data_IF_445446738476
#
_entry.id   IF_445446738476
#
_cell.length_a   1.000
_cell.length_b   1.000
_cell.length_c   1.000
_cell.angle_alpha   90.00
_cell.angle_beta   90.00
_cell.angle_gamma   90.00
#
_symmetry.space_group_name_H-M   'P 1'
#
loop_
_entity.id
_entity.type
_entity.pdbx_description
1 polymer ?
#
# COMPACT_ATOMS: atom_id res chain seq x y z
N UNK A 1 5.58 2.52 -16.44
CA UNK A 1 4.88 1.95 -15.64
C UNK A 1 5.71 1.15 -14.85
N UNK A 2 5.67 0.67 -13.70
CA UNK A 2 5.52 -0.24 -12.95
C UNK A 2 6.64 0.38 -11.49
N UNK A 3 7.39 -0.10 -10.81
CA UNK A 3 7.72 0.30 -9.68
C UNK A 3 8.56 1.95 -9.90
N UNK A 4 9.44 1.60 -10.37
CA UNK A 4 10.12 2.91 -10.70
C UNK A 4 9.20 4.10 -11.26
N UNK A 5 8.27 3.96 -11.74
CA UNK A 5 7.62 4.82 -12.30
C UNK A 5 6.43 5.87 -11.02
N UNK A 6 6.03 4.53 -10.34
CA UNK A 6 5.73 5.02 -9.61
C UNK A 6 6.31 6.08 -8.16
N UNK A 7 7.40 5.29 -7.71
CA UNK A 7 8.16 6.25 -7.54
C UNK A 7 8.63 7.28 -7.68
N UNK A 8 8.77 7.37 -9.02
CA UNK A 8 8.72 9.04 -9.47
C UNK A 8 7.88 9.61 -9.81
N UNK A 9 7.14 9.62 -9.68
CA UNK A 9 5.26 10.36 -9.40
C UNK A 9 5.00 10.57 -8.16
N UNK A 10 5.51 9.66 -7.40
CA UNK A 10 5.41 9.83 -5.45
C UNK A 10 6.21 11.02 -5.00
N UNK A 11 7.68 10.87 -5.96
CA UNK A 11 8.19 12.55 -5.69
C UNK A 11 7.88 13.19 -5.92
N UNK A 12 7.56 13.56 -7.32
CA UNK A 12 6.56 14.84 -8.32
C UNK A 12 5.72 15.29 -7.05
N UNK A 13 4.95 14.26 -6.58
CA UNK A 13 3.91 14.78 -5.53
C UNK A 13 4.01 14.99 -4.66
N UNK A 14 5.29 14.77 -4.05
CA UNK A 14 5.65 15.31 -2.57
C UNK A 14 6.50 16.47 -2.54
N UNK A 15 6.94 16.43 -3.90
CA UNK A 15 7.93 17.99 -3.79
C UNK A 15 6.51 19.13 -4.31
N UNK A 16 5.38 18.51 -5.13
CA UNK A 16 4.63 19.41 -5.64
C UNK A 16 3.21 20.02 -4.42
N UNK A 17 3.20 19.10 -3.80
CA UNK A 17 2.50 19.71 -2.63
C UNK A 17 2.74 19.15 -0.85
N UNK A 18 3.76 20.12 -0.40
CA UNK A 18 5.15 19.82 0.42
C UNK A 18 4.16 19.77 1.95
N UNK A 19 2.80 20.34 1.97
CA UNK A 19 2.39 20.54 3.51
C UNK A 19 1.72 19.09 3.17
N UNK A 20 1.07 18.44 2.19
CA UNK A 20 0.27 17.15 2.41
C UNK A 20 0.81 16.02 2.71
N UNK A 21 -0.17 15.29 2.81
CA UNK A 21 0.30 13.79 4.02
C UNK A 21 -0.71 12.75 2.63
N UNK A 22 -0.08 11.82 2.33
CA UNK A 22 -1.20 10.51 1.55
C UNK A 22 -1.29 9.46 1.84
N UNK A 23 -2.51 8.72 1.28
CA UNK A 23 -2.78 7.90 1.66
C UNK A 23 -1.59 6.75 0.37
N UNK A 24 -1.70 5.78 0.65
CA UNK A 24 -0.69 5.47 -0.72
C UNK A 24 -1.62 3.90 -0.65
N UNK A 25 -2.62 3.80 -2.30
CA UNK A 25 -3.19 2.69 -2.15
C UNK A 25 -2.89 1.81 -3.56
N UNK A 26 -3.01 0.24 -3.33
CA UNK A 26 -2.45 -0.59 -4.33
C UNK A 26 -3.04 -2.12 -4.34
N UNK A 27 -2.12 -2.78 -5.21
CA UNK A 27 -2.59 -3.99 -4.75
C UNK A 27 -1.68 -4.97 -4.89
N UNK A 28 -1.82 -6.48 -4.05
CA UNK A 28 -0.66 -7.05 -4.53
C UNK A 28 -0.16 -7.72 -5.27
N UNK A 29 -0.62 -7.95 -6.17
CA UNK A 29 -0.75 -8.14 -7.92
C UNK A 29 0.73 -7.70 -8.54
N UNK A 30 1.47 -6.69 -7.86
CA UNK A 30 2.33 -5.95 -8.25
C UNK A 30 3.11 -5.68 -7.13
N UNK A 31 4.35 -5.47 -7.55
CA UNK A 31 5.69 -4.75 -6.09
C UNK A 31 4.80 -3.88 -5.05
N UNK A 32 3.86 -3.49 -5.23
CA UNK A 32 3.07 -2.08 -4.25
C UNK A 32 3.50 -2.13 -2.83
N UNK A 33 3.30 -3.03 -2.34
CA UNK A 33 3.19 -2.85 -0.78
C UNK A 33 4.78 -2.69 -0.72
N UNK A 34 5.94 -3.06 -1.45
CA UNK A 34 7.76 -2.86 -1.31
C UNK A 34 7.95 -1.33 -1.44
N UNK A 35 7.37 -0.93 -2.62
CA UNK A 35 7.38 0.43 -3.33
C UNK A 35 6.62 1.74 -2.62
N UNK A 36 5.67 1.05 -2.11
CA UNK A 36 4.66 2.08 -0.85
C UNK A 36 5.16 2.25 0.57
N UNK A 37 6.35 0.74 0.69
CA UNK A 37 7.50 1.07 1.96
C UNK A 37 8.17 1.64 2.11
N UNK A 38 8.89 1.70 0.35
CA UNK A 38 10.27 2.78 0.30
C UNK A 38 9.72 3.60 0.17
N UNK A 39 8.56 4.43 -0.36
CA UNK A 39 8.19 5.60 0.03
C UNK A 39 8.02 5.91 0.94
N UNK A 40 7.25 5.30 1.78
CA UNK A 40 6.67 5.83 3.31
C UNK A 40 8.17 5.73 4.05
N UNK A 41 8.90 5.32 4.04
CA UNK A 41 10.85 5.70 4.58
C UNK A 41 11.08 6.84 4.11
N UNK A 42 11.30 6.64 2.56
CA UNK A 42 12.11 8.00 2.01
C UNK A 42 11.05 9.31 2.45
N UNK A 43 9.92 9.29 2.56
CA UNK A 43 9.20 10.48 3.39
C UNK A 43 8.19 10.74 4.67
N UNK A 44 9.34 10.56 5.49
CA UNK A 44 8.67 10.40 6.85
C UNK A 44 7.83 11.22 7.21
N UNK A 45 6.47 10.96 7.66
CA UNK A 45 5.71 12.30 7.93
C UNK A 45 4.62 12.23 7.07
N UNK A 46 5.20 11.99 6.13
CA UNK A 46 4.08 12.15 5.00
C UNK A 46 3.59 11.17 3.93
N UNK A 47 3.17 10.08 4.47
CA UNK A 47 2.68 8.76 4.46
C UNK A 47 1.68 8.27 5.58
N UNK A 48 0.12 8.51 5.75
CA UNK A 48 -0.35 8.42 6.55
C UNK A 48 -0.71 6.77 6.87
N UNK A 49 -0.90 5.81 5.64
CA UNK A 49 -1.48 4.51 5.67
C UNK A 49 -1.11 4.22 4.40
N UNK A 50 -0.92 2.70 3.77
CA UNK A 50 -0.79 2.21 2.81
C UNK A 50 -1.77 1.21 3.22
N UNK A 51 -2.97 1.06 1.73
CA UNK A 51 -3.43 0.07 1.51
C UNK A 51 -3.45 -0.72 0.52
N UNK A 52 -3.30 -1.94 0.56
CA UNK A 52 -3.32 -3.11 -0.33
C UNK A 52 -4.64 -3.48 -0.23
N UNK A 53 -4.77 -4.34 -1.56
CA UNK A 53 -6.10 -4.52 -1.54
C UNK A 53 -5.02 -6.12 -2.26
N UNK A 54 -6.02 -6.52 -1.57
CA UNK A 54 -5.52 -8.55 -1.65
C UNK A 54 -6.28 -8.80 -2.96
N UNK A 55 -5.69 -9.57 -4.10
CA UNK A 55 -6.11 -10.41 -5.29
C UNK A 55 -6.87 -11.34 -5.36
N UNK A 56 -7.85 -11.90 -5.74
CA UNK A 56 -8.33 -12.95 -5.60
C UNK A 56 -7.65 -14.50 -6.35
N UNK A 57 -7.64 -15.54 -6.06
CA UNK A 57 -7.11 -16.29 -6.73
C UNK A 57 -7.20 -16.52 -8.18
N UNK A 58 -8.58 -16.20 -8.26
CA UNK A 58 -8.67 -16.02 -9.53
C UNK A 58 -7.75 -14.65 -10.38
N UNK A 59 -7.61 -13.15 -10.12
CA UNK A 59 -6.58 -12.26 -9.95
C UNK A 59 -5.84 -12.45 -9.79
N UNK A 60 -4.42 -13.03 -8.70
CA UNK A 60 -3.46 -13.38 -9.26
C UNK A 60 -3.53 -14.58 -9.65
N UNK A 61 -2.34 -15.00 -10.92
CA UNK A 61 -1.80 -15.71 -11.59
C UNK A 61 -1.82 -17.15 -10.81
N UNK A 62 -2.17 -18.25 -11.06
CA UNK A 62 -2.56 -19.17 -10.02
C UNK A 62 -1.49 -20.05 -9.02
N UNK A 63 0.02 -19.57 -9.53
CA UNK A 63 0.88 -20.43 -8.76
C UNK A 63 0.99 -20.65 -7.43
N UNK A 64 0.72 -19.60 -6.59
CA UNK A 64 0.37 -19.21 -5.38
C UNK A 64 -0.39 -19.88 -5.10
N UNK A 65 -1.78 -20.32 -5.40
CA UNK A 65 -2.99 -20.63 -5.15
C UNK A 65 -3.11 -22.58 -5.62
N UNK A 66 -2.10 -22.34 -6.70
CA UNK A 66 -1.69 -24.09 -7.46
C UNK A 66 -0.99 -25.17 -6.11
N UNK A 67 -0.03 -23.86 -5.59
CA UNK A 67 1.22 -24.62 -3.97
C UNK A 67 0.41 -24.37 -3.01
N UNK A 68 -0.75 -23.86 -2.97
CA UNK A 68 -1.22 -24.01 -1.19
C UNK A 68 -0.12 -22.61 -0.85
N UNK A 69 0.15 -21.93 -1.16
CA UNK A 69 1.10 -21.29 -0.48
C UNK A 69 0.52 -19.88 -0.76
N UNK A 70 0.20 -19.28 0.93
CA UNK A 70 -0.64 -17.76 0.71
C UNK A 70 0.77 -17.13 0.23
N UNK A 71 0.14 -15.78 0.08
CA UNK A 71 1.14 -14.87 -0.50
C UNK A 71 2.63 -14.51 0.35
N UNK A 72 3.78 -15.13 -0.07
CA UNK A 72 4.73 -15.09 0.92
C UNK A 72 5.66 -14.26 0.80
N UNK A 73 4.88 -12.83 -0.06
CA UNK A 73 5.88 -11.60 0.27
C UNK A 73 6.00 -10.54 1.82
N UNK A 74 7.36 -10.70 1.49
CA UNK A 74 8.15 -10.66 2.98
C UNK A 74 7.38 -9.31 3.56
N UNK A 75 6.58 -9.17 4.72
CA UNK A 75 5.91 -7.77 5.16
C UNK A 75 7.19 -6.84 5.03
N UNK A 76 6.76 -5.61 4.35
CA UNK A 76 7.65 -4.34 3.98
C UNK A 76 7.91 -3.85 5.22
N UNK A 77 8.94 -3.39 5.50
CA UNK A 77 9.95 -2.82 6.39
C UNK A 77 9.08 -1.38 6.39
N UNK A 78 8.14 -0.87 7.34
CA UNK A 78 8.11 0.35 7.47
C UNK A 78 7.04 0.49 8.79
N UNK A 79 7.36 1.97 9.66
CA UNK A 79 5.99 2.69 11.05
C UNK A 79 5.13 2.61 10.30
N UNK A 80 4.54 2.75 8.52
CA UNK A 80 3.33 3.25 8.39
C UNK A 80 2.15 1.94 8.55
N UNK A 81 1.22 2.21 9.03
CA UNK A 81 0.21 1.31 8.85
C UNK A 81 -0.14 0.70 7.37
N UNK A 82 -0.02 -0.73 7.65
CA UNK A 82 -0.53 -1.35 6.28
C UNK A 82 -2.01 -1.77 6.21
N UNK A 83 -2.93 -1.58 5.50
CA UNK A 83 -4.51 -1.98 5.70
C UNK A 83 -4.90 -2.78 4.48
N UNK A 84 -5.22 -4.15 5.01
CA UNK A 84 -5.57 -5.13 3.43
C UNK A 84 -6.70 -5.65 3.79
N UNK A 85 -7.44 -6.07 2.30
CA UNK A 85 -8.66 -6.53 2.09
C UNK A 85 -8.77 -7.22 0.76
N UNK A 86 -10.41 -7.69 0.78
CA UNK A 86 -9.93 -8.17 -0.91
C UNK A 86 -11.03 -7.06 -1.28
N UNK A 87 -11.74 -6.22 -0.57
CA UNK A 87 -12.29 -5.21 -1.31
C UNK A 87 -12.40 -3.83 -0.57
N UNK A 88 -12.85 -2.91 -0.65
CA UNK A 88 -12.82 -1.39 -0.33
C UNK A 88 -13.62 -1.40 0.85
N UNK A 89 -14.67 -1.68 0.95
CA UNK A 89 -15.79 -1.98 2.54
C UNK A 89 -14.86 -2.71 3.21
N UNK A 90 -13.77 -4.06 2.99
CA UNK A 90 -13.56 -4.37 4.22
C UNK A 90 -12.31 -3.82 4.52
N UNK A 91 -11.53 -2.91 3.89
CA UNK A 91 -9.99 -2.62 4.29
C UNK A 91 -10.99 -1.36 4.83
N UNK A 92 -11.73 -0.28 4.51
CA UNK A 92 -12.39 0.94 5.27
C UNK A 92 -12.85 0.42 6.33
N UNK A 93 -13.22 -0.70 6.71
CA UNK A 93 -13.69 -1.04 8.20
C UNK A 93 -12.69 -0.68 8.92
N UNK A 94 -11.75 -1.55 8.32
CA UNK A 94 -10.15 -1.21 9.63
C UNK A 94 -9.73 -0.19 9.80
N UNK A 95 -9.05 0.70 8.64
CA UNK A 95 -9.09 1.73 8.39
C UNK A 95 -9.79 3.14 9.11
N UNK A 96 -10.92 3.28 8.81
CA UNK A 96 -11.64 4.07 9.41
C UNK A 96 -11.35 5.03 10.76
N UNK A 97 -11.30 3.76 11.88
CA UNK A 97 -10.94 4.39 13.31
C UNK A 97 -9.62 4.36 13.26
N UNK A 98 -8.51 3.97 12.51
CA UNK A 98 -7.09 5.00 12.67
C UNK A 98 -6.93 6.19 11.93
N UNK A 99 -8.11 6.46 10.79
CA UNK A 99 -7.90 7.86 10.42
C UNK A 99 -8.69 8.74 11.05
N UNK A 100 -9.27 8.34 12.18
CA UNK A 100 -10.14 9.22 12.77
C UNK A 100 -8.93 9.78 13.64
N UNK A 101 -8.17 9.12 14.31
CA UNK A 101 -7.46 9.58 15.56
C UNK A 101 -6.20 10.38 14.74
N UNK A 102 -5.69 10.00 13.19
CA UNK A 102 -4.37 11.13 12.91
C UNK A 102 -5.11 12.35 12.00
N UNK A 103 -6.49 12.13 11.56
CA UNK A 103 -6.96 13.43 10.66
C UNK A 103 -7.73 14.45 11.54
N UNK A 104 -7.57 14.44 12.79
CA UNK A 104 -8.01 15.80 13.92
C UNK A 104 -7.97 16.93 13.77
#
# INVERSE_FOLDING_TARGET
>A
TGPQHKLEFAEQLMADFPDMKFILVGDDGQKDPTTYATIARRYPGRVLAIVIRELSPRESTGLASVTGLTSTQPTPVTDVPVFTGTTGSNILKTMLPYLKTVLR
#
